data_IF_073658734068
#
_entry.id   IF_073658734068
#
_cell.length_a   1.000
_cell.length_b   1.000
_cell.length_c   1.000
_cell.angle_alpha   90.00
_cell.angle_beta   90.00
_cell.angle_gamma   90.00
#
_symmetry.space_group_name_H-M   'P 1'
#
loop_
_entity.id
_entity.type
_entity.pdbx_description
1 polymer ?
#
# COMPACT_ATOMS: atom_id res chain seq x y z
N UNK A 1 -10.27 8.45 24.95
CA UNK A 1 -11.27 9.74 25.67
C UNK A 1 -11.17 10.08 24.99
N UNK A 2 -12.43 10.91 24.73
CA UNK A 2 -12.92 12.29 23.81
C UNK A 2 -13.65 13.05 24.70
N UNK A 3 -13.32 14.65 24.39
CA UNK A 3 -14.00 15.77 25.20
C UNK A 3 -13.63 16.70 25.71
N UNK A 4 -14.17 17.83 26.13
CA UNK A 4 -13.61 18.98 25.86
C UNK A 4 -13.50 19.60 27.67
N UNK A 5 -12.90 20.57 27.99
CA UNK A 5 -12.44 20.99 29.29
C UNK A 5 -13.88 21.85 29.64
N UNK A 6 -14.41 22.34 30.69
CA UNK A 6 -15.63 23.05 31.48
C UNK A 6 -14.97 23.98 32.44
N UNK A 7 -13.80 23.97 32.50
CA UNK A 7 -12.94 24.99 33.60
C UNK A 7 -12.05 25.87 32.61
N UNK A 8 -11.82 25.44 31.67
CA UNK A 8 -10.53 26.65 31.08
C UNK A 8 -12.04 27.70 30.66
N UNK A 9 -11.87 28.43 30.53
CA UNK A 9 -12.97 29.87 30.04
C UNK A 9 -12.03 31.29 29.18
N UNK A 10 -10.89 30.85 29.24
CA UNK A 10 -10.20 32.39 28.65
C UNK A 10 -10.48 32.44 27.26
N UNK A 11 -10.81 31.58 26.45
CA UNK A 11 -11.60 31.64 24.89
C UNK A 11 -12.86 31.15 24.90
N UNK A 12 -13.44 31.81 23.81
CA UNK A 12 -15.01 31.73 23.53
C UNK A 12 -14.97 30.16 22.85
N UNK A 13 -13.81 29.12 23.22
CA UNK A 13 -13.79 27.95 22.48
C UNK A 13 -12.99 26.87 23.83
N UNK A 14 -13.87 26.03 24.47
CA UNK A 14 -13.27 24.98 24.99
C UNK A 14 -12.15 24.10 24.90
N UNK A 15 -11.15 24.10 24.75
CA UNK A 15 -10.39 22.95 24.43
C UNK A 15 -10.91 21.65 24.92
N UNK A 16 -10.48 20.98 23.46
CA UNK A 16 -11.01 19.60 23.06
C UNK A 16 -9.54 18.73 23.76
N UNK A 17 -9.95 17.64 24.14
CA UNK A 17 -8.99 16.10 24.14
C UNK A 17 -9.31 14.67 24.05
N UNK A 18 -8.33 13.99 23.08
CA UNK A 18 -8.44 12.52 22.82
C UNK A 18 -7.54 11.56 23.59
N UNK A 19 -7.96 10.45 23.65
CA UNK A 19 -6.38 9.72 23.69
C UNK A 19 -6.62 8.41 23.12
N UNK A 20 -6.15 7.71 22.37
CA UNK A 20 -5.74 6.35 21.59
C UNK A 20 -4.83 5.55 22.18
N UNK A 21 -5.20 4.41 22.18
CA UNK A 21 -4.16 3.30 22.26
C UNK A 21 -3.92 2.76 20.78
N UNK A 22 -2.72 3.01 20.28
CA UNK A 22 -2.18 2.92 19.20
C UNK A 22 -0.87 2.05 19.28
N UNK A 23 -1.38 0.70 18.40
CA UNK A 23 -0.19 -0.39 18.58
C UNK A 23 1.49 0.35 17.86
N UNK A 24 2.08 -0.49 18.33
CA UNK A 24 4.07 -0.35 17.91
C UNK A 24 4.22 -1.13 17.61
N UNK A 25 5.06 -1.46 16.13
CA UNK A 25 5.87 -2.25 16.44
C UNK A 25 7.30 -1.93 16.65
N UNK A 26 8.43 -2.76 16.61
CA UNK A 26 9.45 -3.05 16.78
C UNK A 26 10.47 -2.48 15.64
N UNK A 27 11.67 -2.37 15.72
CA UNK A 27 12.85 -1.48 14.83
C UNK A 27 13.22 -3.40 14.67
N UNK A 28 12.78 -3.84 13.82
CA UNK A 28 13.37 -5.20 13.72
C UNK A 28 14.86 -5.03 13.14
N UNK A 29 15.73 -6.30 13.30
CA UNK A 29 17.48 -6.41 12.87
C UNK A 29 17.06 -7.75 12.45
N UNK A 30 17.09 -8.23 11.01
CA UNK A 30 17.31 -9.93 10.85
C UNK A 30 18.75 -9.89 11.16
N UNK A 31 18.66 -11.52 11.56
CA UNK A 31 19.96 -11.92 11.15
C UNK A 31 20.34 -12.69 10.00
N UNK A 32 20.24 -11.77 9.01
CA UNK A 32 20.65 -12.34 7.73
C UNK A 32 22.41 -12.50 7.84
N UNK A 33 22.77 -13.20 8.29
CA UNK A 33 23.77 -13.82 8.07
C UNK A 33 24.37 -14.15 6.35
N UNK A 34 25.19 -13.54 6.07
CA UNK A 34 25.74 -13.20 4.66
C UNK A 34 25.88 -14.49 3.87
N UNK A 35 25.32 -15.79 4.49
CA UNK A 35 25.68 -17.10 3.94
C UNK A 35 24.26 -17.66 3.86
N UNK A 36 22.94 -17.08 4.51
CA UNK A 36 22.00 -17.45 4.58
C UNK A 36 21.21 -17.04 3.24
N UNK A 37 21.16 -18.24 1.95
CA UNK A 37 20.22 -17.42 0.92
C UNK A 37 18.87 -18.45 1.07
N UNK A 38 18.40 -18.38 2.24
CA UNK A 38 17.10 -18.90 2.53
C UNK A 38 16.13 -17.87 2.16
N UNK A 39 15.05 -19.09 1.58
CA UNK A 39 13.84 -18.43 0.38
C UNK A 39 13.83 -16.57 0.72
N UNK A 40 14.31 -15.77 0.04
CA UNK A 40 13.70 -14.66 -0.23
C UNK A 40 12.28 -14.42 -0.17
N UNK A 41 11.63 -13.78 0.98
CA UNK A 41 10.08 -13.39 0.87
C UNK A 41 9.49 -13.17 -0.61
N UNK A 42 8.19 -13.35 -0.71
CA UNK A 42 7.84 -12.93 -1.80
C UNK A 42 6.46 -12.57 -1.89
N UNK A 43 5.87 -11.01 -2.29
CA UNK A 43 4.93 -10.55 -2.38
C UNK A 43 4.74 -10.26 -3.99
N UNK A 44 3.63 -11.15 -4.28
CA UNK A 44 2.86 -11.44 -5.67
C UNK A 44 1.88 -11.02 -5.36
N UNK A 45 1.15 -9.60 -6.49
CA UNK A 45 -0.30 -9.22 -6.91
C UNK A 45 -0.60 -10.14 -8.29
N UNK A 46 -1.37 -10.52 -7.98
CA UNK A 46 -2.71 -11.26 -8.97
C UNK A 46 -4.17 -10.37 -9.45
N UNK A 47 -4.19 -11.00 -10.53
CA UNK A 47 -5.49 -10.21 -11.31
C UNK A 47 -6.20 -8.65 -10.76
N UNK A 48 -4.99 -7.68 -10.76
CA UNK A 48 -4.93 -6.57 -10.38
C UNK A 48 -5.74 -5.13 -11.52
N UNK A 49 -6.55 -4.80 -10.75
CA UNK A 49 -6.98 -3.56 -11.71
C UNK A 49 -7.35 -2.06 -10.77
N UNK A 50 -7.09 -1.12 -11.70
CA UNK A 50 -7.69 0.06 -10.96
C UNK A 50 -8.72 0.96 -11.74
N UNK A 51 -9.50 1.05 -10.92
CA UNK A 51 -10.62 2.39 -11.49
C UNK A 51 -10.04 3.53 -11.09
N UNK A 52 -10.52 4.46 -12.32
CA UNK A 52 -9.85 5.60 -12.13
C UNK A 52 -11.36 6.72 -12.76
N UNK A 53 -11.67 7.95 -12.20
CA UNK A 53 -12.32 9.23 -12.21
C UNK A 53 -11.76 9.84 -12.82
N UNK A 54 -11.10 9.47 -14.13
CA UNK A 54 -10.24 10.19 -15.62
C UNK A 54 -10.84 10.42 -16.74
N UNK A 55 -10.39 11.69 -16.97
CA UNK A 55 -11.01 11.59 -18.52
C UNK A 55 -9.70 11.23 -19.02
N UNK A 56 -8.69 11.37 -18.96
CA UNK A 56 -6.98 11.55 -19.47
C UNK A 56 -6.86 10.28 -20.14
N UNK A 57 -7.20 9.52 -20.94
CA UNK A 57 -6.92 8.94 -22.38
C UNK A 57 -4.94 8.14 -22.43
N UNK A 58 -4.20 8.66 -21.23
CA UNK A 58 -2.80 8.11 -21.03
C UNK A 58 -3.26 6.63 -20.39
N UNK A 59 -1.75 6.29 -20.65
CA UNK A 59 -0.99 4.80 -20.07
C UNK A 59 -1.12 5.14 -18.63
N UNK A 60 -1.37 4.33 -17.86
CA UNK A 60 -0.92 4.22 -16.09
C UNK A 60 0.04 2.82 -15.94
N UNK A 61 0.77 3.18 -14.81
CA UNK A 61 1.59 2.13 -14.20
C UNK A 61 1.63 2.17 -12.44
N UNK A 62 2.09 1.10 -12.08
CA UNK A 62 1.75 1.73 -10.19
C UNK A 62 3.04 1.36 -10.14
N UNK A 63 3.34 2.30 -8.96
CA UNK A 63 4.84 2.38 -7.82
C UNK A 63 4.28 1.83 -6.38
N UNK A 64 5.08 0.68 -6.05
CA UNK A 64 5.23 0.20 -4.70
C UNK A 64 6.23 0.62 -3.83
N UNK A 65 5.77 1.35 -2.89
CA UNK A 65 6.38 1.44 -1.88
C UNK A 65 5.97 0.84 -0.29
N UNK A 66 7.17 0.42 0.24
CA UNK A 66 7.35 0.43 1.40
C UNK A 66 8.49 0.23 2.40
N UNK A 67 8.60 0.67 3.92
CA UNK A 67 9.74 0.22 4.51
C UNK A 67 10.51 -0.98 4.53
N UNK A 68 9.44 -2.57 3.91
CA UNK A 68 9.91 -3.87 3.70
C UNK A 68 10.52 -3.82 2.42
N UNK A 69 11.08 -3.01 1.52
CA UNK A 69 11.63 -3.15 0.21
C UNK A 69 12.65 -2.07 0.35
N UNK A 70 13.62 -2.06 0.06
CA UNK A 70 15.18 -1.32 -0.36
C UNK A 70 14.84 -0.47 -0.91
N UNK A 71 14.12 -0.11 -2.64
CA UNK A 71 13.27 0.77 -2.61
C UNK A 71 12.23 0.38 -3.57
N UNK A 72 11.70 1.68 -4.04
CA UNK A 72 10.39 1.41 -4.79
C UNK A 72 10.76 0.66 -5.91
N UNK A 73 9.18 -0.53 -6.12
CA UNK A 73 9.27 -1.24 -7.36
C UNK A 73 8.30 -0.06 -8.29
N UNK A 74 8.40 -0.52 -9.87
CA UNK A 74 7.52 0.11 -10.75
C UNK A 74 7.56 -0.94 -11.34
N UNK A 75 5.77 -1.09 -11.98
CA UNK A 75 5.32 -2.10 -12.39
C UNK A 75 5.19 -1.79 -14.16
N UNK A 76 5.03 -2.87 -15.24
CA UNK A 76 4.77 -2.45 -16.84
C UNK A 76 3.29 -1.34 -16.87
N UNK A 77 3.32 -0.79 -17.80
CA UNK A 77 1.96 -0.31 -18.13
C UNK A 77 0.53 -1.35 -17.92
N UNK A 78 -0.63 -0.80 -17.35
CA UNK A 78 -1.45 -1.62 -17.82
C UNK A 78 -2.16 -1.25 -18.76
N UNK A 79 -3.33 -1.93 -19.02
CA UNK A 79 -4.18 -1.93 -20.44
C UNK A 79 -5.38 -1.63 -19.91
N UNK A 80 -5.82 -0.05 -20.62
CA UNK A 80 -7.10 0.43 -20.45
C UNK A 80 -8.12 0.27 -21.26
N UNK A 81 -9.11 0.39 -20.64
CA UNK A 81 -10.66 -0.71 -20.63
C UNK A 81 -11.52 0.55 -20.54
N UNK A 82 -12.21 0.69 -20.92
CA UNK A 82 -13.83 1.61 -20.94
C UNK A 82 -14.73 1.21 -19.82
N UNK A 83 -14.80 1.56 -18.68
CA UNK A 83 -15.95 0.88 -17.41
C UNK A 83 -17.19 1.10 -17.93
N UNK A 84 -18.23 0.44 -17.17
CA UNK A 84 -19.03 0.17 -17.56
C UNK A 84 -20.22 1.74 -17.27
N UNK A 85 -20.03 2.62 -16.31
CA UNK A 85 -20.00 4.19 -16.23
C UNK A 85 -19.60 5.24 -16.37
N UNK A 86 -18.41 5.19 -17.97
CA UNK A 86 -17.72 5.94 -18.14
C UNK A 86 -16.37 5.88 -17.69
N UNK A 87 -16.05 5.53 -16.77
CA UNK A 87 -14.79 5.21 -15.70
C UNK A 87 -13.58 4.57 -16.63
N UNK A 88 -12.85 4.82 -16.13
CA UNK A 88 -11.72 4.06 -16.78
C UNK A 88 -11.13 3.06 -16.22
N UNK A 89 -10.75 2.27 -16.58
CA UNK A 89 -10.33 0.48 -15.86
C UNK A 89 -9.29 0.43 -16.52
N UNK A 90 -7.72 0.43 -15.76
CA UNK A 90 -6.61 -0.40 -16.17
C UNK A 90 -6.45 -1.50 -14.90
N UNK A 91 -6.39 -2.62 -16.24
CA UNK A 91 -6.06 -3.86 -16.02
C UNK A 91 -4.30 -4.00 -15.80
N UNK A 92 -3.97 -4.83 -15.06
CA UNK A 92 -2.66 -5.48 -14.95
C UNK A 92 -2.46 -7.02 -15.56
N UNK A 93 -2.65 -7.57 -16.83
CA UNK A 93 -3.15 -8.86 -17.04
C UNK A 93 -1.55 -9.58 -16.95
N UNK A 94 -0.30 -8.74 -17.64
CA UNK A 94 0.99 -9.34 -17.10
C UNK A 94 0.95 -9.46 -15.36
N UNK A 95 1.74 -10.36 -14.90
CA UNK A 95 1.76 -10.54 -13.41
C UNK A 95 2.64 -8.88 -12.57
N UNK A 96 1.80 -8.29 -12.00
CA UNK A 96 2.58 -7.33 -11.33
C UNK A 96 3.88 -7.79 -10.81
N UNK A 97 4.62 -6.90 -10.84
CA UNK A 97 6.04 -7.33 -10.18
C UNK A 97 6.28 -7.93 -9.12
N UNK A 98 7.06 -9.12 -8.96
CA UNK A 98 7.42 -10.04 -7.74
C UNK A 98 8.37 -8.82 -7.05
N UNK A 99 7.81 -8.34 -5.11
CA UNK A 99 7.99 -8.05 -4.28
C UNK A 99 8.87 -8.84 -3.89
N UNK A 100 10.12 -8.17 -3.13
CA UNK A 100 11.40 -8.55 -2.26
C UNK A 100 11.43 -7.98 -1.29
N UNK A 101 10.87 -8.51 -0.06
CA UNK A 101 10.86 -7.67 0.92
C UNK A 101 12.76 -7.89 1.75
N UNK A 102 13.02 -6.91 2.31
CA UNK A 102 14.39 -7.10 2.92
C UNK A 102 14.74 -8.32 4.22
N UNK A 103 13.04 -8.54 4.86
CA UNK A 103 13.53 -9.38 5.86
C UNK A 103 11.96 -10.38 4.96
N UNK A 104 12.08 -11.94 5.28
CA UNK A 104 11.11 -12.49 4.92
C UNK A 104 10.54 -13.47 6.26
N UNK A 105 11.28 -12.54 7.67
CA UNK A 105 10.20 -13.42 8.81
C UNK A 105 8.84 -12.54 8.72
N UNK A 106 7.96 -13.62 9.03
CA UNK A 106 6.48 -13.54 9.36
C UNK A 106 6.50 -12.57 10.25
N UNK A 107 6.24 -12.47 11.35
CA UNK A 107 6.44 -12.01 12.83
C UNK A 107 6.80 -10.19 11.76
N UNK A 108 7.91 -9.76 11.46
CA UNK A 108 7.72 -8.43 10.82
C UNK A 108 7.02 -8.23 9.50
N UNK A 109 7.01 -9.17 8.48
CA UNK A 109 6.23 -8.93 7.86
C UNK A 109 4.70 -8.87 7.29
N UNK A 110 3.80 -9.06 8.14
CA UNK A 110 2.82 -9.94 8.20
C UNK A 110 2.30 -8.16 9.32
N UNK A 111 3.35 -7.50 9.81
CA UNK A 111 2.98 -6.23 10.21
C UNK A 111 3.26 -4.86 9.11
N UNK A 112 3.68 -4.82 7.74
CA UNK A 112 4.09 -4.26 6.77
C UNK A 112 2.56 -3.86 6.23
N UNK A 113 3.09 -2.54 5.17
CA UNK A 113 2.28 -2.21 4.10
C UNK A 113 2.71 -1.91 3.40
N UNK A 114 1.80 -2.20 1.79
CA UNK A 114 2.42 -1.63 0.46
C UNK A 114 1.88 -0.65 0.27
N UNK A 115 2.45 0.94 0.37
CA UNK A 115 1.60 2.09 -0.71
C UNK A 115 1.63 1.64 -2.15
N UNK A 116 0.71 1.31 -2.93
CA UNK A 116 0.33 1.78 -3.94
C UNK A 116 0.37 3.18 -5.00
N UNK A 117 0.84 3.90 -5.24
CA UNK A 117 0.72 4.97 -6.34
C UNK A 117 0.35 4.44 -7.76
N UNK A 118 -0.81 4.50 -8.34
CA UNK A 118 -1.15 4.73 -10.02
C UNK A 118 -0.73 6.08 -10.66
N UNK A 119 0.27 6.05 -11.56
CA UNK A 119 0.92 7.45 -12.32
C UNK A 119 0.67 7.02 -13.68
N UNK A 120 0.38 8.41 -14.12
CA UNK A 120 0.74 8.41 -15.98
C UNK A 120 1.80 7.95 -16.34
N UNK A 121 2.11 7.12 -17.58
CA UNK A 121 3.43 7.38 -18.21
C UNK A 121 4.01 8.67 -19.23
N UNK A 122 2.82 9.32 -18.98
CA UNK A 122 3.34 10.81 -19.82
C UNK A 122 3.50 11.71 -19.12
N UNK A 123 3.59 11.97 -17.64
CA UNK A 123 3.79 12.64 -16.70
C UNK A 123 4.09 12.96 -15.26
N UNK A 124 4.58 11.36 -14.98
CA UNK A 124 5.19 10.61 -13.84
C UNK A 124 4.10 11.55 -12.99
N UNK A 125 2.70 11.75 -12.93
CA UNK A 125 1.63 12.82 -11.54
C UNK A 125 0.94 11.10 -11.51
N UNK A 126 0.87 11.67 -10.00
CA UNK A 126 -0.16 10.52 -9.59
C UNK A 126 -1.68 10.80 -9.73
N UNK A 127 -2.39 9.68 -10.20
CA UNK A 127 -3.91 9.54 -10.11
C UNK A 127 -4.18 9.05 -8.85
N UNK A 128 -3.65 8.66 -8.01
CA UNK A 128 -4.50 7.61 -6.91
C UNK A 128 -3.47 6.96 -6.24
N UNK A 129 -3.79 7.06 -4.44
CA UNK A 129 -2.68 6.46 -3.94
C UNK A 129 -3.81 5.87 -3.16
N UNK A 130 -2.82 4.06 -2.74
CA UNK A 130 -4.04 3.43 -1.64
C UNK A 130 -2.79 2.64 -1.09
N UNK A 131 -3.35 2.49 -0.15
CA UNK A 131 -2.30 0.91 1.23
C UNK A 131 -3.11 -0.07 1.22
N UNK A 132 -2.26 -1.19 0.96
CA UNK A 132 -2.36 -2.40 1.66
C UNK A 132 -1.94 -2.91 2.46
N UNK A 133 -2.65 -3.45 3.77
CA UNK A 133 -2.07 -4.02 5.18
C UNK A 133 -1.98 -5.38 4.45
N UNK A 134 -0.35 -5.91 5.16
CA UNK A 134 -0.20 -7.54 4.40
C UNK A 134 -0.01 -8.77 5.17
N UNK A 135 -1.02 -7.90 6.53
CA UNK A 135 -1.98 -9.07 7.52
C UNK A 135 -3.33 -9.47 7.08
N UNK A 136 -2.97 -10.41 6.57
CA UNK A 136 -4.16 -11.20 5.52
C UNK A 136 -4.01 -12.59 5.87
N UNK A 137 -4.69 -13.09 6.57
CA UNK A 137 -5.16 -14.62 7.10
C UNK A 137 -4.42 -15.73 6.55
N UNK A 138 -3.24 -16.11 5.72
CA UNK A 138 -2.90 -17.33 5.03
C UNK A 138 -1.46 -16.61 4.62
N UNK A 139 -0.29 -17.01 5.10
CA UNK A 139 0.99 -16.84 4.47
C UNK A 139 0.27 -18.30 3.23
N UNK A 140 0.48 -18.18 1.79
CA UNK A 140 0.72 -18.89 0.80
C UNK A 140 -0.70 -18.93 -0.29
N UNK A 141 -1.57 -18.21 0.22
CA UNK A 141 -2.69 -18.25 0.14
C UNK A 141 -3.40 -16.83 -0.67
N UNK A 142 -3.89 -17.37 -2.25
CA UNK A 142 -4.48 -15.73 -2.63
C UNK A 142 -5.73 -15.46 -2.25
N UNK A 143 -5.70 -14.00 -1.31
CA UNK A 143 -6.52 -13.19 -0.57
C UNK A 143 -6.66 -12.29 -1.63
N UNK A 144 -8.57 -11.75 -1.39
CA UNK A 144 -8.47 -10.76 -1.90
C UNK A 144 -7.65 -9.61 -1.46
N UNK A 145 -7.32 -8.18 -2.06
CA UNK A 145 -6.76 -6.73 -1.75
C UNK A 145 -7.71 -5.94 -2.13
N UNK A 146 -8.35 -4.95 -1.40
CA UNK A 146 -8.73 -3.72 -2.08
C UNK A 146 -8.20 -2.53 -1.27
N UNK A 147 -7.97 -1.13 -2.26
CA UNK A 147 -7.94 -0.21 -1.58
C UNK A 147 -8.97 0.86 -2.31
N UNK A 148 -9.21 1.76 -1.30
CA UNK A 148 -10.12 3.22 -2.14
C UNK A 148 -9.48 4.35 -2.39
#
# INVERSE_FOLDING_TARGET
SYGCTTDIMTSDHSPVFATFEVAVTSQFVSKNDDKFTGSLGQIEFLHCSAVLKTKSQTKFYIEFYSSCLESFVKSQEGENEEGNEGELVVKFVEALPKLTPIISDPEYLLDQHILICIKSSDSDESYGEGCIALRSGAAESQVPIQTV
#
